data_IF_497570332453
#
_entry.id   IF_497570332453
#
_cell.length_a   1.000
_cell.length_b   1.000
_cell.length_c   1.000
_cell.angle_alpha   90.00
_cell.angle_beta   90.00
_cell.angle_gamma   90.00
#
_symmetry.space_group_name_H-M   'P 1'
#
loop_
_entity.id
_entity.type
_entity.pdbx_description
1 polymer ?
#
# COMPACT_ATOMS: atom_id res chain seq x y z
N UNK A 1 -14.42 -14.27 14.39
CA UNK A 1 -12.72 -13.42 14.29
C UNK A 1 -12.18 -14.25 13.15
N UNK A 2 -11.93 -13.50 11.75
CA UNK A 2 -11.67 -13.77 10.51
C UNK A 2 -10.45 -14.81 10.70
N UNK A 3 -10.31 -15.82 10.17
CA UNK A 3 -9.30 -16.82 9.85
C UNK A 3 -8.07 -16.15 9.55
N UNK A 4 -7.00 -16.10 10.16
CA UNK A 4 -5.88 -15.88 9.36
C UNK A 4 -4.73 -16.57 8.75
N UNK A 5 -4.53 -17.21 7.80
CA UNK A 5 -3.13 -17.52 7.06
C UNK A 5 -2.40 -16.48 6.68
N UNK A 6 -0.92 -17.38 7.29
CA UNK A 6 -0.03 -16.66 6.95
C UNK A 6 0.88 -17.39 5.71
N UNK A 7 1.41 -16.72 4.16
CA UNK A 7 1.93 -17.18 3.67
C UNK A 7 3.41 -16.72 3.52
N UNK A 8 4.40 -17.07 3.59
CA UNK A 8 6.07 -16.90 3.62
C UNK A 8 6.32 -17.96 2.19
N UNK A 9 5.67 -18.25 1.78
CA UNK A 9 5.55 -19.07 0.24
C UNK A 9 4.28 -18.73 -0.90
N UNK A 10 4.43 -19.24 -2.06
CA UNK A 10 3.92 -18.46 -3.05
C UNK A 10 2.23 -19.30 -2.32
N UNK A 11 1.61 -18.76 -2.81
CA UNK A 11 -0.56 -18.65 -2.08
C UNK A 11 -1.00 -19.82 -3.31
N UNK A 12 -2.30 -19.86 -2.64
CA UNK A 12 -2.89 -20.96 -4.09
C UNK A 12 -3.03 -19.90 -5.16
N UNK A 13 -3.40 -19.99 -6.33
CA UNK A 13 -3.53 -19.24 -7.32
C UNK A 13 -5.17 -18.61 -7.13
N UNK A 14 -6.41 -19.38 -6.39
CA UNK A 14 -7.66 -18.73 -6.00
C UNK A 14 -7.67 -17.65 -5.38
N UNK A 15 -6.69 -17.67 -4.29
CA UNK A 15 -6.15 -16.80 -3.55
C UNK A 15 -5.56 -15.28 -3.88
N UNK A 16 -4.32 -15.53 -4.95
CA UNK A 16 -3.85 -14.86 -5.48
C UNK A 16 -4.71 -13.69 -6.64
N UNK A 17 -5.84 -14.39 -6.98
CA UNK A 17 -6.35 -13.74 -8.15
C UNK A 17 -7.41 -13.35 -6.76
N UNK A 18 -8.27 -13.51 -5.94
CA UNK A 18 -8.85 -12.44 -5.01
C UNK A 18 -8.24 -11.50 -4.84
N UNK A 19 -7.06 -11.31 -4.22
CA UNK A 19 -6.36 -10.47 -3.90
C UNK A 19 -6.28 -9.45 -4.62
N UNK A 20 -6.07 -9.68 -6.06
CA UNK A 20 -5.66 -8.87 -7.08
C UNK A 20 -6.83 -8.37 -8.03
N UNK A 21 -8.09 -9.20 -7.28
CA UNK A 21 -9.64 -8.72 -7.56
C UNK A 21 -9.81 -7.01 -6.19
N UNK A 22 -9.54 -7.75 -5.37
CA UNK A 22 -9.04 -6.64 -4.06
C UNK A 22 -8.47 -5.38 -4.14
N UNK A 23 -7.68 -5.33 -4.72
CA UNK A 23 -6.31 -4.19 -5.10
C UNK A 23 -7.23 -3.25 -6.39
N UNK A 24 -7.72 -3.86 -7.13
CA UNK A 24 -8.62 -3.55 -8.19
C UNK A 24 -9.70 -2.88 -7.70
N UNK A 25 -10.43 -3.61 -6.74
CA UNK A 25 -11.51 -2.81 -6.11
C UNK A 25 -11.31 -1.74 -4.99
N UNK A 26 -10.02 -1.77 -4.58
CA UNK A 26 -9.58 -0.71 -3.71
C UNK A 26 -8.63 0.00 -3.75
N UNK A 27 -8.19 0.48 -4.74
CA UNK A 27 -6.94 1.45 -6.07
C UNK A 27 -7.05 2.52 -4.92
N UNK A 28 -7.89 3.26 -4.96
CA UNK A 28 -7.95 4.52 -4.40
C UNK A 28 -7.54 4.76 -2.88
N UNK A 29 -8.00 3.96 -1.99
CA UNK A 29 -7.20 3.56 -0.60
C UNK A 29 -6.03 3.06 -0.25
N UNK A 30 -5.41 2.15 -1.02
CA UNK A 30 -4.16 1.84 -0.91
C UNK A 30 -3.00 2.11 -1.88
N UNK A 31 -3.27 3.16 -2.74
CA UNK A 31 -1.99 3.59 -3.77
C UNK A 31 -1.65 4.95 -3.01
N UNK A 32 -0.68 5.06 -3.23
CA UNK A 32 0.06 6.66 -2.88
C UNK A 32 -0.86 7.75 -3.41
N UNK A 33 -0.96 7.31 -4.77
CA UNK A 33 -1.68 8.76 -5.43
C UNK A 33 -3.06 9.34 -5.34
N UNK A 34 -3.81 8.13 -4.72
CA UNK A 34 -5.28 8.21 -4.52
C UNK A 34 -6.40 8.46 -5.74
N UNK A 35 -6.21 7.86 -6.81
CA UNK A 35 -6.40 8.79 -8.17
C UNK A 35 -7.82 8.05 -7.90
N UNK A 36 -9.04 9.21 -8.27
CA UNK A 36 -10.05 8.26 -7.90
C UNK A 36 -10.75 8.05 -9.57
N UNK A 37 -12.31 6.99 -9.63
CA UNK A 37 -12.50 6.42 -10.42
C UNK A 37 -12.48 7.25 -11.76
N UNK A 38 -13.03 8.68 -11.52
CA UNK A 38 -13.73 9.95 -12.01
C UNK A 38 -12.57 10.28 -12.91
N UNK A 39 -11.21 9.89 -12.80
CA UNK A 39 -10.03 10.22 -13.80
C UNK A 39 -9.86 9.95 -14.63
N UNK A 40 -9.86 10.15 -16.04
CA UNK A 40 -9.10 9.51 -17.20
C UNK A 40 -8.01 8.53 -16.60
N UNK A 41 -6.91 8.61 -16.27
CA UNK A 41 -5.56 8.02 -15.99
C UNK A 41 -5.73 7.00 -14.86
N UNK A 42 -7.49 6.91 -14.24
CA UNK A 42 -7.27 5.57 -13.25
C UNK A 42 -7.20 3.86 -13.65
N UNK A 43 -7.56 3.70 -14.64
CA UNK A 43 -7.11 2.28 -15.73
C UNK A 43 -5.61 1.96 -15.73
N UNK A 44 -5.07 3.23 -15.97
CA UNK A 44 -3.16 3.02 -15.93
C UNK A 44 -2.79 2.97 -14.73
N UNK A 45 -2.91 3.56 -13.56
CA UNK A 45 -2.69 2.99 -11.95
C UNK A 45 -3.40 1.75 -11.65
N UNK A 46 -4.66 1.51 -12.12
CA UNK A 46 -5.12 -0.10 -11.59
C UNK A 46 -3.98 -0.22 -12.41
N UNK A 47 -4.24 -0.62 -13.61
CA UNK A 47 -2.75 -1.64 -14.17
C UNK A 47 -1.58 -2.08 -13.67
N UNK A 48 -1.07 -0.55 -13.02
CA UNK A 48 0.52 -0.48 -12.72
C UNK A 48 -0.16 -1.09 -11.42
N UNK A 49 -0.65 -0.66 -10.28
CA UNK A 49 -0.83 -1.04 -9.01
C UNK A 49 -1.22 -2.64 -8.59
N UNK A 50 -2.15 -2.70 -9.94
CA UNK A 50 -2.35 -4.22 -9.98
C UNK A 50 -1.12 -5.38 -10.13
N UNK A 51 -0.66 -4.87 -10.63
CA UNK A 51 0.79 -5.70 -11.16
C UNK A 51 1.89 -5.44 -10.86
N UNK A 52 2.37 -3.99 -9.60
CA UNK A 52 2.98 -4.45 -8.96
C UNK A 52 2.66 -5.11 -7.51
N UNK A 53 1.76 -5.28 -6.94
CA UNK A 53 1.27 -6.54 -5.98
C UNK A 53 1.36 -7.60 -6.84
N UNK A 54 1.31 -7.83 -8.03
CA UNK A 54 1.37 -9.01 -8.58
C UNK A 54 3.01 -9.84 -8.60
N UNK A 55 3.51 -8.84 -8.64
CA UNK A 55 5.24 -8.87 -9.07
C UNK A 55 5.36 -9.47 -6.70
N UNK A 56 5.10 -8.31 -6.22
CA UNK A 56 5.26 -9.04 -5.10
C UNK A 56 4.50 -10.36 -4.70
N UNK A 57 3.48 -10.67 -5.15
CA UNK A 57 2.52 -12.12 -4.62
C UNK A 57 3.76 -13.38 -5.47
N UNK A 58 4.26 -12.77 -7.03
CA UNK A 58 5.51 -13.98 -7.12
C UNK A 58 6.97 -13.75 -6.25
N UNK A 59 7.23 -12.52 -5.87
CA UNK A 59 8.23 -12.89 -5.04
C UNK A 59 7.94 -13.15 -3.59
N UNK A 60 7.06 -13.55 -3.05
CA UNK A 60 6.79 -14.70 -1.81
C UNK A 60 7.67 -15.86 -2.18
N UNK A 61 8.41 -16.23 -0.86
CA UNK A 61 9.43 -17.30 -0.43
C UNK A 61 10.28 -16.64 -1.01
N UNK A 62 10.98 -15.38 -1.55
CA UNK A 62 12.12 -14.59 -1.29
C UNK A 62 12.95 -14.91 -3.09
N UNK A 63 12.10 -15.33 -3.71
CA UNK A 63 12.13 -15.80 -5.11
C UNK A 63 12.91 -14.51 -5.92
N UNK A 64 12.47 -13.53 -5.63
CA UNK A 64 13.21 -12.22 -6.45
C UNK A 64 13.81 -11.32 -5.49
N UNK A 65 14.68 -12.01 -4.49
CA UNK A 65 15.78 -11.41 -4.37
C UNK A 65 15.21 -10.15 -2.99
N UNK A 66 14.31 -10.42 -2.86
CA UNK A 66 13.49 -9.75 -1.62
C UNK A 66 12.25 -10.39 -0.61
N UNK A 67 12.50 -10.32 0.85
CA UNK A 67 11.83 -11.01 1.55
C UNK A 67 10.10 -10.34 0.93
N UNK A 68 9.37 -11.32 0.94
CA UNK A 68 7.73 -10.94 0.79
C UNK A 68 7.00 -11.96 1.71
N UNK A 69 6.27 -11.11 2.95
CA UNK A 69 5.04 -12.40 3.41
C UNK A 69 4.13 -11.50 2.74
N UNK A 70 2.82 -12.38 3.23
CA UNK A 70 1.46 -12.25 2.97
C UNK A 70 0.85 -12.61 4.34
N UNK A 71 -0.37 -11.94 5.26
CA UNK A 71 -1.19 -12.36 5.74
C UNK A 71 -2.67 -12.56 5.04
N UNK A 72 -3.55 -13.23 5.50
CA UNK A 72 -4.92 -13.63 3.80
C UNK A 72 -5.65 -13.27 5.34
N UNK A 73 -7.14 -12.86 5.30
CA UNK A 73 -7.78 -13.34 6.10
C UNK A 73 -9.38 -13.82 5.18
N UNK A 74 -10.17 -14.79 5.92
CA UNK A 74 -10.97 -15.51 5.08
C UNK A 74 -11.79 -15.41 6.19
N UNK A 75 -13.41 -15.60 4.93
CA UNK A 75 -14.67 -15.48 5.61
C UNK A 75 -15.03 -16.49 6.71
N UNK A 76 -15.43 -16.38 7.88
CA UNK A 76 -16.22 -17.29 9.00
C UNK A 76 -16.88 -18.29 8.28
N UNK A 77 -17.69 -17.94 7.33
CA UNK A 77 -18.85 -18.83 6.91
C UNK A 77 -18.13 -19.27 5.13
N UNK A 78 -17.51 -18.76 5.10
CA UNK A 78 -16.94 -19.15 3.75
C UNK A 78 -15.50 -19.16 3.61
N UNK A 79 -14.08 -19.67 3.78
CA UNK A 79 -12.90 -20.17 4.21
C UNK A 79 -12.41 -20.07 3.31
N UNK A 80 -12.79 -20.15 1.67
CA UNK A 80 -12.50 -19.88 0.68
C UNK A 80 -12.48 -18.39 0.06
N UNK A 81 -13.19 -17.66 0.70
CA UNK A 81 -13.49 -16.21 0.70
C UNK A 81 -12.41 -15.54 0.80
N UNK A 82 -11.45 -14.90 0.49
CA UNK A 82 -10.57 -13.68 0.62
C UNK A 82 -11.88 -12.63 1.30
N UNK A 83 -11.43 -12.51 2.35
CA UNK A 83 -11.95 -10.84 2.92
C UNK A 83 -10.84 -9.56 3.27
N UNK A 84 -9.84 -10.48 3.47
CA UNK A 84 -8.78 -8.97 3.21
C UNK A 84 -7.41 -9.41 3.40
N UNK A 85 -6.51 -8.69 3.26
CA UNK A 85 -5.27 -9.15 2.64
C UNK A 85 -4.05 -8.03 3.48
N UNK A 86 -2.66 -8.41 3.71
CA UNK A 86 -2.31 -7.74 4.44
C UNK A 86 -0.62 -8.16 3.42
N UNK A 87 0.21 -6.99 2.78
CA UNK A 87 1.37 -7.63 2.42
C UNK A 87 2.51 -6.35 2.66
N UNK A 88 3.60 -7.61 3.67
CA UNK A 88 4.87 -6.72 3.71
C UNK A 88 5.90 -7.04 3.75
N UNK A 89 6.83 -6.55 4.18
CA UNK A 89 8.41 -7.00 3.98
C UNK A 89 9.01 -6.85 5.10
N UNK A 90 9.68 -7.89 5.29
CA UNK A 90 10.95 -7.98 6.54
C UNK A 90 11.73 -6.99 5.85
N UNK A 91 12.36 -6.55 7.18
CA UNK A 91 13.57 -5.78 7.01
C UNK A 91 14.59 -6.62 7.34
N UNK A 92 16.24 -6.52 5.66
CA UNK A 92 16.81 -6.61 5.77
C UNK A 92 17.85 -6.31 6.81
N UNK A 93 18.76 -7.47 7.92
CA UNK A 93 19.21 -7.49 8.77
C UNK A 93 18.95 -6.70 9.97
N UNK A 94 17.33 -6.69 10.49
CA UNK A 94 16.85 -6.24 10.94
C UNK A 94 15.47 -7.24 11.37
N UNK A 95 15.63 -8.51 12.40
CA UNK A 95 14.86 -9.49 12.27
C UNK A 95 13.72 -9.24 13.32
N UNK A 96 13.57 -7.69 13.72
CA UNK A 96 12.29 -7.57 14.28
C UNK A 96 11.11 -6.33 13.76
N UNK A 97 11.99 -6.06 12.53
CA UNK A 97 11.32 -5.08 11.53
C UNK A 97 10.65 -5.35 10.47
N UNK A 98 9.48 -4.97 10.13
CA UNK A 98 9.03 -5.06 8.87
C UNK A 98 8.29 -4.01 8.56
N UNK A 99 8.03 -3.99 6.85
CA UNK A 99 7.23 -2.22 6.50
C UNK A 99 6.06 -2.67 5.51
N UNK A 100 5.03 -1.99 6.41
CA UNK A 100 3.19 -2.79 5.27
C UNK A 100 3.94 -2.02 4.21
N UNK A 101 3.76 -2.63 2.72
CA UNK A 101 3.72 -2.34 1.44
C UNK A 101 2.32 -2.15 1.05
N UNK A 102 1.04 -3.20 1.18
CA UNK A 102 -0.19 -3.03 1.12
C UNK A 102 -1.14 -3.71 1.95
N UNK A 103 -2.49 -3.05 2.36
CA UNK A 103 -3.65 -3.52 3.13
C UNK A 103 -4.78 -2.97 2.70
N UNK A 104 -5.46 -4.10 2.41
CA UNK A 104 -7.10 -3.78 2.25
C UNK A 104 -7.91 -4.79 2.49
N UNK A 105 -9.17 -4.41 2.90
CA UNK A 105 -10.50 -5.56 3.54
C UNK A 105 -11.47 -5.16 2.55
N UNK A 106 -11.89 -5.74 2.28
CA UNK A 106 -13.36 -6.28 1.51
C UNK A 106 -14.45 -5.27 1.99
N UNK A 107 -15.19 -4.35 0.88
CA UNK A 107 -15.90 -3.36 1.53
C UNK A 107 -17.18 -3.83 2.59
N UNK A 108 -17.65 -4.96 2.34
CA UNK A 108 -18.68 -5.83 3.35
C UNK A 108 -18.44 -5.86 4.45
N UNK A 109 -17.20 -6.61 4.53
CA UNK A 109 -16.18 -6.47 6.03
C UNK A 109 -15.31 -5.47 6.65
N UNK A 110 -15.23 -4.01 6.69
CA UNK A 110 -14.89 -2.94 7.10
C UNK A 110 -15.58 -3.06 7.86
N UNK A 111 -14.76 -2.30 9.07
CA UNK A 111 -15.29 -2.22 10.61
C UNK A 111 -15.71 -3.44 11.33
N UNK A 112 -15.58 -4.62 10.93
CA UNK A 112 -15.61 -5.58 11.77
C UNK A 112 -14.33 -6.55 12.25
N UNK A 113 -13.43 -5.33 12.44
CA UNK A 113 -11.76 -5.77 13.29
C UNK A 113 -10.86 -6.71 12.36
N UNK A 114 -10.92 -6.80 10.94
CA UNK A 114 -10.33 -8.08 9.77
C UNK A 114 -8.80 -6.85 9.85
N UNK A 115 -8.90 -5.45 9.65
CA UNK A 115 -7.23 -4.89 9.23
C UNK A 115 -6.87 -5.20 10.85
N UNK A 116 -7.45 -4.79 11.64
CA UNK A 116 -6.95 -4.54 13.25
C UNK A 116 -6.41 -6.39 13.33
N UNK A 117 -7.08 -7.18 13.29
CA UNK A 117 -6.52 -8.43 13.44
C UNK A 117 -5.28 -8.97 12.41
N UNK A 118 -5.16 -8.26 11.43
CA UNK A 118 -3.96 -8.89 10.04
C UNK A 118 -2.75 -7.61 10.80
N UNK A 119 -2.45 -6.34 11.14
CA UNK A 119 -1.72 -5.74 11.55
C UNK A 119 -1.39 -6.65 13.13
N UNK A 120 -2.41 -6.81 13.87
CA UNK A 120 -1.70 -8.18 15.53
C UNK A 120 -1.10 -8.53 14.86
N UNK A 121 -1.98 -9.64 13.76
CA UNK A 121 -0.76 -10.85 13.94
C UNK A 121 0.81 -10.40 13.03
N UNK A 122 0.85 -9.51 12.10
CA UNK A 122 2.11 -9.50 11.77
C UNK A 122 2.90 -8.54 12.73
N UNK A 123 2.58 -7.45 13.85
CA UNK A 123 3.11 -6.96 14.95
C UNK A 123 3.51 -7.90 16.27
N UNK A 124 3.29 -9.06 16.26
CA UNK A 124 3.38 -10.16 17.11
C UNK A 124 4.08 -10.90 16.36
N UNK A 125 4.68 -11.02 15.12
CA UNK A 125 5.96 -11.37 14.46
C UNK A 125 7.04 -10.11 14.27
N UNK A 126 6.99 -9.19 14.19
CA UNK A 126 7.48 -7.95 13.80
C UNK A 126 7.44 -7.02 14.48
N UNK A 127 7.92 -6.85 16.00
CA UNK A 127 7.40 -5.51 16.91
C UNK A 127 8.04 -4.28 16.31
N UNK A 128 8.62 -4.23 15.51
CA UNK A 128 9.32 -2.86 14.72
C UNK A 128 8.57 -2.84 13.66
N UNK A 129 7.43 -2.48 13.55
CA UNK A 129 6.44 -2.23 11.85
C UNK A 129 6.30 -0.54 11.75
N UNK A 130 6.72 -0.67 10.52
CA UNK A 130 6.63 0.57 9.95
C UNK A 130 5.35 0.74 8.56
N UNK A 131 5.02 1.94 8.38
CA UNK A 131 3.62 1.58 7.41
C UNK A 131 3.73 3.22 6.79
N UNK A 132 3.01 3.41 5.89
CA UNK A 132 2.62 4.64 5.44
C UNK A 132 1.43 4.82 4.80
N UNK A 133 0.41 6.18 5.77
CA UNK A 133 -1.55 6.19 5.36
C UNK A 133 -1.27 7.56 5.20
N UNK A 134 -2.78 8.13 4.78
CA UNK A 134 -2.95 9.10 4.57
C UNK A 134 -3.71 9.30 6.07
N UNK A 135 -3.57 11.11 6.64
CA UNK A 135 -3.59 11.64 7.39
C UNK A 135 -5.39 11.03 7.95
N UNK A 136 -6.26 10.28 7.67
CA UNK A 136 -7.37 10.19 8.10
C UNK A 136 -7.35 8.91 9.05
N UNK A 137 -6.30 8.25 8.42
CA UNK A 137 -5.88 6.84 8.76
C UNK A 137 -4.80 7.04 10.21
N UNK A 138 -4.61 8.06 10.62
CA UNK A 138 -3.46 8.38 11.94
C UNK A 138 -4.26 8.05 13.16
N UNK A 139 -5.42 8.54 13.28
CA UNK A 139 -6.02 8.29 14.34
C UNK A 139 -6.57 6.41 15.25
N UNK A 140 -6.85 6.13 14.03
CA UNK A 140 -6.79 4.53 14.15
C UNK A 140 -5.85 3.78 14.50
N UNK A 141 -4.41 4.22 13.43
CA UNK A 141 -3.19 3.66 13.73
C UNK A 141 -2.32 4.12 15.30
N UNK A 142 -3.02 5.36 15.53
CA UNK A 142 -2.41 5.37 16.81
C UNK A 142 -2.79 4.37 17.83
N UNK A 143 -3.96 4.17 17.87
CA UNK A 143 -5.08 3.27 19.02
C UNK A 143 -4.38 1.75 18.78
N UNK A 144 -3.65 1.53 17.31
CA UNK A 144 -3.03 0.39 17.60
C UNK A 144 -1.57 0.09 17.74
N UNK A 145 -0.66 1.60 18.30
CA UNK A 145 0.75 1.76 18.94
C UNK A 145 1.39 2.05 17.80
N UNK A 146 1.32 2.35 16.91
CA UNK A 146 1.76 3.23 15.93
C UNK A 146 2.22 4.95 16.10
N UNK A 147 2.98 5.70 16.21
CA UNK A 147 3.61 6.55 16.87
C UNK A 147 4.04 7.76 14.59
N UNK A 148 3.43 8.85 14.78
CA UNK A 148 3.89 8.82 13.89
C UNK A 148 5.48 9.62 14.25
N UNK A 149 6.07 9.58 12.60
CA UNK A 149 8.08 9.73 12.63
C UNK A 149 8.05 10.92 12.03
N UNK A 150 6.93 11.03 10.79
CA UNK A 150 7.35 11.85 9.68
C UNK A 150 6.61 11.93 8.38
N UNK A 151 6.71 12.21 7.34
CA UNK A 151 6.30 12.38 6.19
C UNK A 151 7.15 11.48 5.27
N UNK A 152 6.44 10.60 4.31
CA UNK A 152 6.71 10.58 2.98
C UNK A 152 5.68 10.62 1.94
N UNK A 153 6.19 11.61 0.68
CA UNK A 153 5.75 11.76 0.15
C UNK A 153 4.04 12.63 0.15
N UNK A 154 3.33 11.55 -0.19
CA UNK A 154 1.58 11.68 0.08
C UNK A 154 0.89 12.01 1.56
N UNK A 155 1.79 11.06 2.20
CA UNK A 155 1.61 10.01 3.32
C UNK A 155 2.42 10.37 4.40
N UNK A 156 1.52 9.76 5.73
CA UNK A 156 1.81 10.17 6.53
C UNK A 156 2.90 8.59 7.32
N UNK A 157 4.10 8.67 7.64
CA UNK A 157 5.01 7.57 8.39
C UNK A 157 4.89 7.21 9.55
N UNK A 158 4.59 5.96 9.83
CA UNK A 158 4.21 5.47 10.81
C UNK A 158 4.77 4.36 11.54
N UNK A 159 5.13 4.47 12.78
CA UNK A 159 5.80 3.39 13.41
C UNK A 159 5.77 2.97 14.54
N UNK A 160 5.49 1.51 15.23
CA UNK A 160 6.07 1.14 16.56
C UNK A 160 6.65 1.60 17.58
N UNK A 161 7.59 2.33 16.95
CA UNK A 161 9.09 2.56 17.37
C UNK A 161 8.92 4.03 17.28
N UNK A 162 10.10 4.80 18.04
CA UNK A 162 10.38 5.90 17.99
C UNK A 162 11.50 6.22 17.00
N UNK A 163 11.60 4.97 16.10
CA UNK A 163 13.07 5.43 15.01
C UNK A 163 12.55 4.44 14.04
N UNK A 164 12.74 4.67 12.71
CA UNK A 164 13.18 3.29 11.26
C UNK A 164 13.80 2.93 11.46
N UNK A 165 13.66 1.41 11.24
CA UNK A 165 14.91 0.35 11.01
C UNK A 165 16.03 1.09 10.42
N UNK A 166 17.05 0.70 10.62
CA UNK A 166 18.59 1.02 9.87
C UNK A 166 19.01 -0.34 8.95
N UNK A 167 17.91 -1.26 8.70
CA UNK A 167 18.23 -2.46 7.81
C UNK A 167 17.47 -2.09 6.27
N UNK A 168 17.86 -2.96 5.65
CA UNK A 168 17.58 -2.54 4.27
C UNK A 168 15.87 -3.19 3.90
N UNK A 169 15.03 -2.55 3.48
CA UNK A 169 13.69 -2.97 2.88
C UNK A 169 13.94 -3.28 1.95
N UNK A 170 13.43 -4.45 1.33
CA UNK A 170 13.52 -4.67 0.25
C UNK A 170 12.55 -4.02 -1.06
N UNK A 171 12.31 -3.28 -1.61
CA UNK A 171 11.04 -2.77 -2.49
C UNK A 171 11.49 -2.92 -4.08
N UNK A 172 10.31 -3.00 -4.44
CA UNK A 172 10.38 -3.37 -6.03
C UNK A 172 10.83 -2.15 -6.70
N UNK A 173 11.87 -1.90 -7.64
CA UNK A 173 11.38 -1.15 -8.76
C UNK A 173 10.46 -1.42 -9.44
N UNK A 174 9.48 -0.93 -9.60
CA UNK A 174 8.41 -0.53 -10.30
C UNK A 174 8.05 1.06 -11.34
N UNK A 175 9.73 1.46 -11.67
CA UNK A 175 9.26 2.23 -13.07
C UNK A 175 9.18 1.75 -14.27
N UNK A 176 9.74 0.38 -14.13
CA UNK A 176 9.94 -0.25 -15.27
C UNK A 176 8.13 -0.48 -15.99
N UNK A 177 7.67 -0.79 -15.31
CA UNK A 177 5.72 -0.68 -15.24
C UNK A 177 5.35 0.18 -16.19
N UNK A 178 5.37 1.44 -15.66
CA UNK A 178 4.86 2.71 -16.42
C UNK A 178 5.42 2.34 -17.84
N UNK A 179 6.57 2.30 -18.22
CA UNK A 179 6.88 1.78 -19.16
C UNK A 179 6.80 0.81 -20.14
N UNK A 180 6.02 -0.02 -19.64
CA UNK A 180 5.56 -1.24 -20.58
C UNK A 180 4.72 -0.77 -21.80
N UNK A 181 4.71 -1.95 -22.66
CA UNK A 181 3.85 -1.95 -23.83
C UNK A 181 2.54 -1.94 -23.55
N UNK A 182 1.97 -2.25 -22.02
CA UNK A 182 0.51 -2.57 -22.08
C UNK A 182 0.03 -1.34 -21.61
N UNK A 183 0.53 -0.08 -20.48
CA UNK A 183 0.59 0.74 -19.75
C UNK A 183 0.68 1.75 -21.47
N UNK A 184 1.75 1.65 -22.28
CA UNK A 184 1.25 2.31 -23.55
C UNK A 184 -0.23 2.17 -24.17
N UNK A 185 -0.18 0.94 -24.43
CA UNK A 185 -1.94 0.48 -25.05
C UNK A 185 -2.72 1.32 -24.72
N UNK A 186 -2.70 0.62 -22.89
CA UNK A 186 -3.79 1.70 -22.40
C UNK A 186 -3.88 3.16 -22.33
N UNK A 187 -2.90 3.51 -22.58
CA UNK A 187 -2.89 5.19 -22.67
C UNK A 187 -3.36 5.23 -23.89
N UNK A 188 -2.88 4.66 -25.15
CA UNK A 188 -3.66 5.02 -26.59
C UNK A 188 -4.36 5.19 -26.37
N UNK A 189 -5.18 3.84 -26.27
CA UNK A 189 -7.06 3.39 -26.09
C UNK A 189 -7.70 4.67 -25.27
N UNK A 190 -6.90 5.45 -24.01
CA UNK A 190 -7.38 6.62 -23.10
C UNK A 190 -7.53 7.92 -24.05
N UNK A 191 -6.21 8.08 -24.65
CA UNK A 191 -6.26 8.96 -25.40
C UNK A 191 -6.96 9.04 -26.96
N UNK A 192 -7.13 7.65 -27.39
CA UNK A 192 -8.43 7.66 -28.32
C UNK A 192 -9.73 8.05 -27.71
N UNK A 193 -10.37 7.36 -26.49
CA UNK A 193 -11.75 7.37 -26.23
C UNK A 193 -11.83 9.09 -25.42
N UNK A 194 -10.79 9.77 -24.97
CA UNK A 194 -11.08 10.59 -24.50
C UNK A 194 -10.74 11.95 -24.84
N UNK A 195 -9.68 11.81 -25.86
CA UNK A 195 -8.84 12.96 -26.58
C UNK A 195 -8.02 13.43 -26.02
N UNK A 196 -7.06 14.36 -26.17
CA UNK A 196 -5.78 15.05 -25.79
C UNK A 196 -6.15 15.80 -24.94
N UNK A 197 -7.29 17.35 -24.74
CA UNK A 197 -7.54 17.68 -23.98
C UNK A 197 -7.98 17.09 -22.38
N UNK A 198 -8.88 16.33 -22.82
CA UNK A 198 -9.25 15.42 -21.55
C UNK A 198 -8.19 14.72 -20.89
N UNK A 199 -7.18 14.15 -21.50
CA UNK A 199 -5.73 13.52 -21.03
C UNK A 199 -5.02 14.14 -20.05
N UNK A 200 -4.84 15.40 -21.08
CA UNK A 200 -4.00 17.08 -19.85
C UNK A 200 -4.71 17.22 -18.93
N UNK A 201 -6.00 17.45 -19.34
CA UNK A 201 -6.57 17.77 -17.86
C UNK A 201 -7.08 17.04 -16.51
N UNK A 202 -6.67 15.73 -17.40
CA UNK A 202 -6.74 14.28 -15.93
C UNK A 202 -5.07 14.37 -15.22
N UNK A 203 -4.18 14.64 -15.92
CA UNK A 203 -2.89 14.62 -15.66
C UNK A 203 -2.93 16.01 -14.76
N UNK A 204 -3.36 17.28 -15.18
CA UNK A 204 -2.84 18.38 -14.03
C UNK A 204 -4.23 17.89 -13.05
N UNK A 205 -5.31 17.22 -12.88
CA UNK A 205 -6.20 17.27 -11.79
C UNK A 205 -5.02 15.68 -10.65
N UNK A 206 -4.27 15.17 -11.49
CA UNK A 206 -3.54 14.39 -10.28
C UNK A 206 -2.88 14.76 -9.72
N UNK A 207 -1.97 15.91 -10.30
CA UNK A 207 -1.41 16.89 -10.04
C UNK A 207 -1.44 17.47 -9.02
N UNK A 208 -2.56 17.95 -8.73
CA UNK A 208 -2.65 18.78 -8.01
C UNK A 208 -3.56 18.29 -6.68
N UNK A 209 -4.17 17.12 -7.13
CA UNK A 209 -4.59 16.23 -6.30
C UNK A 209 -2.94 15.56 -5.02
N UNK A 210 -1.92 15.23 -5.62
CA UNK A 210 -0.63 15.22 -4.78
C UNK A 210 -0.81 16.20 -4.35
N UNK A 211 -0.21 17.36 -5.39
CA UNK A 211 0.25 18.20 -3.88
C UNK A 211 -0.36 19.12 -3.00
N UNK A 212 -2.26 18.64 -3.13
CA UNK A 212 -2.65 18.92 -1.67
C UNK A 212 -2.47 17.22 -0.67
N UNK A 213 -1.93 16.38 -1.64
CA UNK A 213 -2.15 15.26 -0.14
C UNK A 213 -0.79 15.34 0.32
N UNK A 214 0.05 15.77 -0.29
CA UNK A 214 1.98 15.79 -0.02
C UNK A 214 1.81 16.94 1.11
N UNK A 215 0.97 18.40 0.65
CA UNK A 215 0.95 19.58 1.49
C UNK A 215 0.07 18.93 2.97
N UNK A 216 -1.26 18.31 3.04
CA UNK A 216 -1.78 17.60 3.80
C UNK A 216 -1.28 16.85 5.54
N UNK A 217 -0.58 16.25 4.83
CA UNK A 217 0.26 15.38 5.21
C UNK A 217 1.79 16.26 6.02
N UNK A 218 2.03 17.27 5.36
CA UNK A 218 3.34 17.73 5.62
C UNK A 218 2.58 18.81 6.81
N UNK A 219 1.34 19.63 6.37
CA UNK A 219 1.06 19.87 7.82
C UNK A 219 0.18 19.36 8.88
N UNK A 220 -0.15 17.79 8.27
CA UNK A 220 -0.32 17.44 10.09
C UNK A 220 1.02 16.74 10.63
N UNK A 221 1.98 16.45 9.95
CA UNK A 221 2.97 16.40 10.82
C UNK A 221 3.85 17.31 11.14
N UNK A 222 4.24 18.50 10.64
CA UNK A 222 4.39 19.11 11.48
C UNK A 222 3.68 20.65 12.58
N UNK A 223 2.81 19.84 12.71
CA UNK A 223 1.57 20.22 13.70
C UNK A 223 1.73 19.05 14.84
N UNK A 224 1.98 17.95 14.43
CA UNK A 224 2.19 17.05 15.61
C UNK A 224 3.87 16.58 15.91
N UNK A 225 4.82 16.87 15.58
CA UNK A 225 5.83 16.84 15.95
C UNK A 225 6.73 17.95 16.02
N UNK A 226 6.26 19.27 15.21
CA UNK A 226 7.31 20.87 15.67
C UNK A 226 7.95 20.79 13.99
N UNK A 227 8.58 21.67 13.81
CA UNK A 227 9.75 22.88 12.71
C UNK A 227 10.59 21.26 12.02
N UNK A 228 11.07 20.51 12.75
CA UNK A 228 12.14 19.74 12.39
C UNK A 228 11.66 18.17 11.59
N UNK A 229 10.62 17.59 12.26
CA UNK A 229 10.07 16.42 11.65
C UNK A 229 9.25 16.75 9.75
N UNK A 230 9.24 17.93 9.21
CA UNK A 230 8.78 17.73 7.79
C UNK A 230 9.47 17.62 6.87
N UNK A 231 10.68 17.17 7.09
CA UNK A 231 12.21 17.09 5.98
C UNK A 231 12.27 15.36 6.09
N UNK A 232 11.70 14.59 4.81
CA UNK A 232 11.97 13.22 4.67
C UNK A 232 12.57 12.55 5.38
N UNK A 233 13.00 11.59 6.14
CA UNK A 233 14.45 10.73 6.51
C UNK A 233 14.76 10.61 5.42
N UNK A 234 16.03 10.96 5.36
CA UNK A 234 17.53 10.82 4.44
C UNK A 234 17.63 9.61 4.00
N UNK A 235 16.81 8.62 2.98
CA UNK A 235 17.56 7.47 2.59
C UNK A 235 19.00 7.57 2.28
N UNK A 236 19.93 8.06 3.02
CA UNK A 236 21.48 7.86 2.57
C UNK A 236 21.64 6.63 2.17
#
# INVERSE_FOLDING_TARGET
>A
MPELTHFDAPCPEHINSQILQMVVDNLTDISMVGIVPSNPLYNVYQYAVGYEVHLYLEALGGSKGIAVELIVATDDENPEKVIGFLLYLPVKDDPEACGVAYMAVDSGHRRRGVARAMLQDMISRYPHAELTCTVAKVPWLESMGFQVLGVRGTQVLMNTRDHSSEGLMGLLDVTFIYSSLEVRQIHNYLLQKHGKRAMVDAEKQRDRHLDQMTHNAKVFVLNRLGRDAANEPRLD
#
